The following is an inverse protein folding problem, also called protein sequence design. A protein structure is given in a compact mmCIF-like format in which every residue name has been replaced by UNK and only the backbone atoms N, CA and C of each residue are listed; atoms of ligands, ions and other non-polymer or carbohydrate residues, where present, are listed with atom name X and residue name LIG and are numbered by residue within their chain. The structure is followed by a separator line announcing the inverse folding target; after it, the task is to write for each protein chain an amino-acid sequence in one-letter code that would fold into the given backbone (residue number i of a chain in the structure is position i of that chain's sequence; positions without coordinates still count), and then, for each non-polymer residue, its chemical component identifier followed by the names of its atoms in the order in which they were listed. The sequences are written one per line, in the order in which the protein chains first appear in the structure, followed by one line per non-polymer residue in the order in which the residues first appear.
data_IF_240363151651
#
_entry.id   IF_240363151651
#
_cell.length_a   1.000
_cell.length_b   1.000
_cell.length_c   1.000
_cell.angle_alpha   90.00
_cell.angle_beta   90.00
_cell.angle_gamma   90.00
#
_symmetry.space_group_name_H-M   'P 1'
#
loop_
_entity.id
_entity.type
_entity.pdbx_description
1 polymer ?
#
# COMPACT_ATOMS: atom_id res chain seq x y z
N UNK A 1 2.44 -9.02 8.38
CA UNK A 1 1.83 -8.37 9.73
C UNK A 1 1.49 -6.86 9.41
N UNK A 2 2.27 -6.39 8.38
CA UNK A 2 2.14 -4.89 8.36
C UNK A 2 2.03 -4.05 9.59
N UNK A 3 0.84 -3.16 9.97
CA UNK A 3 1.39 -1.70 10.76
C UNK A 3 1.07 -3.23 12.23
N UNK A 4 0.85 -3.71 12.53
CA UNK A 4 0.59 -4.63 13.58
C UNK A 4 1.89 -5.44 13.76
N UNK A 5 3.05 -5.22 12.99
CA UNK A 5 4.20 -5.81 13.13
C UNK A 5 4.74 -5.72 14.59
N UNK A 6 4.45 -4.86 14.96
CA UNK A 6 5.46 -3.62 16.43
C UNK A 6 5.06 -4.66 17.59
N UNK A 7 2.97 -4.77 17.10
CA UNK A 7 2.56 -4.93 18.08
C UNK A 7 2.46 -6.88 18.84
N UNK A 8 2.92 -7.84 16.94
CA UNK A 8 3.21 -8.84 17.47
C UNK A 8 5.15 -9.23 17.76
N UNK A 9 5.62 -8.28 17.69
CA UNK A 9 7.11 -8.19 18.48
C UNK A 9 7.32 -8.04 19.89
N UNK A 10 6.28 -7.26 20.34
CA UNK A 10 5.89 -7.09 21.45
C UNK A 10 5.61 -8.00 22.15
N UNK A 11 4.88 -8.91 21.63
CA UNK A 11 4.50 -10.29 22.42
C UNK A 11 5.42 -11.50 22.14
N UNK A 12 6.28 -11.52 21.24
CA UNK A 12 7.78 -12.26 21.52
C UNK A 12 8.40 -11.64 21.82
N UNK A 13 8.80 -10.21 22.71
CA UNK A 13 9.74 -9.96 23.64
C UNK A 13 10.55 -9.52 22.80
N UNK A 14 10.36 -9.23 21.57
CA UNK A 14 11.40 -8.94 20.21
C UNK A 14 11.61 -7.21 19.75
N UNK A 15 12.69 -6.75 19.38
CA UNK A 15 12.92 -5.36 19.26
C UNK A 15 11.97 -5.13 18.26
N UNK A 16 11.34 -3.99 18.35
CA UNK A 16 10.56 -3.24 17.13
C UNK A 16 11.32 -2.52 16.45
N UNK A 17 10.55 -2.68 15.71
CA UNK A 17 11.38 -2.46 13.83
C UNK A 17 10.76 -0.82 13.82
N UNK A 18 11.46 0.00 12.95
CA UNK A 18 11.52 1.38 13.39
C UNK A 18 10.19 1.63 12.21
N UNK A 19 9.13 1.09 11.93
CA UNK A 19 7.78 1.19 10.77
C UNK A 19 7.38 1.82 11.05
N UNK A 20 6.79 2.84 9.82
CA UNK A 20 5.82 3.50 10.09
C UNK A 20 4.51 3.28 8.98
N UNK A 21 3.14 3.43 9.55
CA UNK A 21 1.98 3.49 8.99
C UNK A 21 1.82 4.55 8.25
N UNK A 22 1.16 4.17 6.92
CA UNK A 22 0.98 5.09 6.13
C UNK A 22 -0.86 4.95 5.47
N UNK A 23 -1.72 5.76 6.17
CA UNK A 23 -3.08 5.65 5.75
C UNK A 23 -3.40 5.71 4.04
N UNK A 24 -4.18 5.11 3.46
CA UNK A 24 -4.60 6.12 2.18
C UNK A 24 -5.89 5.35 1.98
N UNK A 25 -6.60 6.41 1.18
CA UNK A 25 -7.99 5.99 0.59
C UNK A 25 -8.27 6.18 -0.84
N UNK A 26 -8.66 5.33 -1.26
CA UNK A 26 -8.86 5.31 -2.56
C UNK A 26 -10.94 5.66 -2.72
N UNK A 27 -10.74 6.50 -4.03
CA UNK A 27 -12.29 6.84 -4.15
C UNK A 27 -12.67 5.88 -5.96
N UNK A 28 -13.92 4.98 -5.83
CA UNK A 28 -14.27 4.02 -6.75
C UNK A 28 -15.54 4.25 -6.84
N UNK A 29 -16.13 4.08 -7.95
CA UNK A 29 -17.75 3.40 -8.33
C UNK A 29 -17.64 3.13 -9.47
N UNK A 30 -18.94 2.72 -10.08
CA UNK A 30 -19.40 1.70 -10.89
C UNK A 30 -19.47 2.73 -12.46
N UNK A 31 -18.66 1.79 -13.61
CA UNK A 31 -18.66 2.46 -14.85
C UNK A 31 -19.99 3.07 -15.72
N UNK A 32 -20.14 4.15 -16.12
CA UNK A 32 -20.94 4.10 -17.02
C UNK A 32 -20.81 4.07 -18.12
N UNK A 33 -21.88 4.08 -19.60
CA UNK A 33 -21.93 4.23 -20.21
C UNK A 33 -20.90 5.91 -20.84
N UNK A 34 -21.05 6.63 -20.07
CA UNK A 34 -20.79 7.80 -20.34
C UNK A 34 -19.45 8.05 -20.26
N UNK A 35 -18.59 7.24 -19.71
CA UNK A 35 -17.12 6.90 -19.27
C UNK A 35 -16.57 5.78 -19.69
N UNK A 36 -17.07 5.40 -21.37
CA UNK A 36 -16.15 4.74 -22.05
C UNK A 36 -15.27 5.38 -22.61
N UNK A 37 -14.51 6.39 -22.48
CA UNK A 37 -13.65 6.98 -22.93
C UNK A 37 -12.43 7.17 -22.34
N UNK A 38 -12.43 6.26 -20.99
CA UNK A 38 -11.56 5.90 -19.78
C UNK A 38 -10.43 5.17 -20.53
N UNK A 39 -9.28 5.39 -20.07
CA UNK A 39 -7.99 4.72 -20.23
C UNK A 39 -8.38 3.02 -20.06
N UNK A 40 -7.99 1.92 -21.41
CA UNK A 40 -8.36 0.83 -20.71
C UNK A 40 -7.10 -0.61 -20.06
N UNK A 41 -6.05 0.73 -19.99
CA UNK A 41 -4.67 0.26 -19.17
C UNK A 41 -4.47 1.16 -17.96
N UNK A 42 -4.11 0.48 -16.78
CA UNK A 42 -3.76 1.48 -15.20
C UNK A 42 -2.64 2.69 -15.97
N UNK A 43 -3.07 3.65 -15.07
CA UNK A 43 -2.29 4.63 -15.46
C UNK A 43 -1.71 5.04 -13.86
N UNK A 44 -0.50 5.31 -14.03
CA UNK A 44 0.22 5.50 -12.13
C UNK A 44 1.26 6.76 -12.58
N UNK A 45 1.15 7.15 -11.46
CA UNK A 45 2.08 8.53 -11.19
C UNK A 45 1.76 8.86 -9.93
N UNK A 46 1.64 10.42 -9.49
CA UNK A 46 0.75 11.12 -8.58
C UNK A 46 -0.59 10.37 -8.28
N UNK A 47 -0.71 9.25 -7.92
CA UNK A 47 -1.90 8.24 -7.69
C UNK A 47 -2.11 7.62 -8.78
N UNK A 48 -2.83 7.22 -8.81
CA UNK A 48 -3.57 6.26 -10.18
C UNK A 48 -5.09 5.79 -10.41
N UNK A 49 -4.88 5.59 -11.78
CA UNK A 49 -6.01 5.41 -11.90
C UNK A 49 -6.50 3.92 -13.27
N UNK A 50 -7.07 3.49 -11.89
CA UNK A 50 -7.39 1.83 -12.41
C UNK A 50 -9.00 2.17 -13.36
N UNK A 51 -9.34 1.45 -14.36
CA UNK A 51 -10.84 1.69 -14.97
C UNK A 51 -10.80 -0.01 -15.80
N UNK A 52 -12.59 0.32 -16.00
CA UNK A 52 -12.37 -1.61 -16.71
C UNK A 52 -12.36 -2.17 -15.30
N UNK A 53 -12.17 -2.45 -14.35
CA UNK A 53 -12.26 -3.30 -13.20
C UNK A 53 -13.30 -4.07 -13.15
N UNK A 54 -13.96 -5.42 -13.13
CA UNK A 54 -14.90 -6.49 -13.20
C UNK A 54 -15.36 -6.45 -12.12
N UNK A 55 -16.79 -5.96 -11.69
CA UNK A 55 -17.65 -5.41 -10.46
C UNK A 55 -19.01 -5.57 -10.62
N UNK A 56 -19.55 -6.79 -10.05
CA UNK A 56 -20.26 -7.58 -10.16
C UNK A 56 -20.89 -7.97 -11.54
N UNK A 57 -22.01 -7.54 -12.00
CA UNK A 57 -22.68 -7.61 -13.78
C UNK A 57 -21.76 -6.45 -14.18
N UNK A 58 -21.16 -5.63 -13.71
CA UNK A 58 -20.47 -4.77 -14.91
C UNK A 58 -19.15 -4.20 -14.84
N UNK A 59 -18.43 -2.84 -14.40
CA UNK A 59 -17.27 -2.22 -14.71
C UNK A 59 -17.27 -1.37 -13.33
N UNK A 60 -16.21 -1.43 -12.97
CA UNK A 60 -15.97 0.15 -11.74
C UNK A 60 -14.08 0.47 -12.17
N UNK A 61 -14.73 1.93 -11.58
CA UNK A 61 -13.41 2.81 -11.52
C UNK A 61 -12.55 2.63 -10.50
N UNK A 62 -11.16 2.79 -10.16
CA UNK A 62 -10.70 2.62 -8.98
C UNK A 62 -9.55 4.08 -9.37
N UNK A 63 -9.63 5.32 -8.23
CA UNK A 63 -8.78 6.40 -8.76
C UNK A 63 -7.72 6.34 -6.94
N UNK A 64 -6.97 7.12 -6.85
CA UNK A 64 -6.51 6.96 -5.80
C UNK A 64 -4.46 6.65 -5.63
N UNK A 65 -3.96 6.35 -4.47
CA UNK A 65 -4.72 6.43 -3.15
C UNK A 65 -4.17 7.80 -2.47
N UNK A 66 -4.18 8.70 -1.33
CA UNK A 66 -3.93 9.41 -0.33
C UNK A 66 -2.48 8.60 0.47
N UNK A 67 -2.31 9.13 1.13
CA UNK A 67 -1.36 8.95 1.67
C UNK A 67 -0.57 9.75 2.98
N UNK A 68 -1.49 9.36 3.67
CA UNK A 68 -1.58 10.02 5.37
C UNK A 68 -0.21 9.41 6.08
N UNK A 69 0.76 10.20 6.23
CA UNK A 69 1.52 9.15 7.22
C UNK A 69 1.36 9.91 8.50
N UNK A 70 1.73 8.56 9.83
CA UNK A 70 1.93 8.26 10.65
C UNK A 70 0.15 8.45 11.24
N UNK A 71 -0.63 7.76 10.25
CA UNK A 71 -2.16 8.08 10.20
C UNK A 71 -2.35 6.06 10.10
N UNK A 72 -3.01 5.55 11.08
CA UNK A 72 -3.41 4.23 11.20
C UNK A 72 -4.93 4.10 11.21
N UNK A 73 -5.83 5.30 12.32
CA UNK A 73 -7.30 5.02 12.71
C UNK A 73 -7.67 4.88 11.04
N UNK A 74 -8.73 3.95 11.19
CA UNK A 74 -9.52 3.13 10.76
C UNK A 74 -11.02 3.08 11.55
N UNK A 75 -12.62 3.42 11.36
CA UNK A 75 -12.22 4.13 9.56
C UNK A 75 -12.38 5.48 9.42
N UNK A 76 -12.09 6.71 8.34
CA UNK A 76 -11.85 7.42 8.11
C UNK A 76 -13.16 8.22 8.55
N UNK A 77 -13.40 9.67 9.33
CA UNK A 77 -14.42 10.48 9.67
C UNK A 77 -15.16 10.73 8.02
N UNK A 78 -16.09 10.76 8.11
CA UNK A 78 -17.18 11.35 6.81
C UNK A 78 -16.30 12.75 6.12
N UNK A 79 -15.50 13.63 6.89
CA UNK A 79 -14.67 14.49 6.50
C UNK A 79 -13.56 14.44 5.80
N UNK A 80 -12.99 13.40 6.87
CA UNK A 80 -12.01 13.12 5.67
C UNK A 80 -11.79 12.09 4.70
N UNK A 81 -12.98 11.41 4.55
CA UNK A 81 -13.38 10.96 3.05
C UNK A 81 -13.51 12.03 2.28
N UNK A 82 -14.56 12.81 2.41
CA UNK A 82 -14.77 13.93 1.55
C UNK A 82 -12.86 14.65 0.78
N UNK A 83 -12.95 15.07 2.05
CA UNK A 83 -11.30 15.60 1.46
C UNK A 83 -10.03 14.79 0.96
N UNK A 84 -10.42 13.13 0.78
CA UNK A 84 -9.67 12.36 0.43
C UNK A 84 -9.98 12.18 -0.97
N UNK A 85 -11.51 12.14 -0.87
CA UNK A 85 -12.02 11.96 -2.76
C UNK A 85 -11.61 13.56 -3.42
N UNK A 86 -11.55 14.63 -2.59
CA UNK A 86 -11.59 15.93 -3.20
C UNK A 86 -9.74 16.00 -3.73
N UNK A 87 -9.04 15.51 -3.10
CA UNK A 87 -7.27 14.93 -2.98
C UNK A 87 -7.23 14.06 -4.31
N UNK A 88 -7.84 13.24 -4.57
CA UNK A 88 -7.88 12.23 -5.48
C UNK A 88 -8.55 12.77 -7.19
N UNK A 89 -9.56 13.49 -6.85
CA UNK A 89 -9.64 14.04 -8.02
C UNK A 89 -9.41 15.39 -8.85
N UNK A 90 -8.35 15.66 -7.91
CA UNK A 90 -7.30 16.92 -7.89
C UNK A 90 -6.14 16.24 -8.94
N UNK A 91 -5.84 15.34 -7.61
CA UNK A 91 -4.76 14.39 -8.67
C UNK A 91 -4.60 14.02 -10.43
N UNK A 92 -5.95 13.59 -10.37
CA UNK A 92 -6.62 13.31 -11.82
C UNK A 92 -6.52 14.06 -12.71
N UNK A 93 -6.91 15.59 -12.29
CA UNK A 93 -6.65 16.63 -13.46
C UNK A 93 -5.17 16.53 -13.83
N UNK A 94 -4.25 16.63 -12.96
CA UNK A 94 -3.06 16.22 -13.45
C UNK A 94 -2.15 14.87 -13.85
N UNK A 95 -2.59 13.57 -13.60
CA UNK A 95 -2.35 12.48 -13.83
C UNK A 95 -2.94 11.85 -15.21
N UNK A 96 -4.56 12.09 -15.43
CA UNK A 96 -5.01 12.04 -16.58
C UNK A 96 -5.93 12.85 -17.08
N UNK A 97 -5.57 14.44 -17.88
CA UNK A 97 -6.49 15.46 -17.63
C UNK A 97 -8.01 15.22 -18.81
N UNK A 98 -7.80 13.98 -19.76
CA UNK A 98 -9.32 14.13 -20.53
C UNK A 98 -10.62 12.82 -19.54
N UNK A 99 -10.02 12.28 -18.79
CA UNK A 99 -10.43 11.41 -17.63
C UNK A 99 -11.18 12.08 -16.75
N UNK A 100 -10.95 13.34 -16.21
CA UNK A 100 -11.03 14.17 -15.31
C UNK A 100 -12.72 14.79 -15.45
N UNK A 101 -13.07 14.80 -16.70
CA UNK A 101 -14.47 15.31 -17.13
C UNK A 101 -15.45 13.90 -17.12
N UNK A 102 -14.98 12.95 -17.27
CA UNK A 102 -15.62 11.79 -17.34
C UNK A 102 -15.59 11.31 -16.10
N UNK A 103 -15.30 11.13 -15.10
CA UNK A 103 -15.16 11.02 -13.38
C UNK A 103 -15.65 12.08 -12.69
N UNK A 104 -15.27 13.26 -12.77
CA UNK A 104 -15.61 14.89 -12.04
C UNK A 104 -17.44 14.65 -11.66
N UNK A 105 -18.56 14.08 -12.58
CA UNK A 105 -19.53 14.37 -12.56
C UNK A 105 -19.87 13.06 -10.80
N UNK A 106 -19.34 12.10 -10.80
CA UNK A 106 -19.31 10.94 -9.66
C UNK A 106 -18.98 11.57 -8.33
N UNK A 107 -17.89 12.52 -8.28
CA UNK A 107 -18.02 13.69 -7.13
C UNK A 107 -19.10 14.75 -6.76
N UNK A 108 -19.83 14.94 -7.10
CA UNK A 108 -20.59 16.20 -7.58
C UNK A 108 -21.89 15.89 -6.88
N UNK A 109 -22.57 14.20 -7.69
CA UNK A 109 -23.63 13.73 -7.14
C UNK A 109 -24.04 13.49 -5.67
N UNK A 110 -25.33 13.47 -5.42
CA UNK A 110 -25.88 13.17 -4.26
C UNK A 110 -26.22 11.55 -4.56
N UNK A 111 -25.80 10.78 -5.07
CA UNK A 111 -26.60 9.22 -5.70
C UNK A 111 -25.93 8.38 -5.11
N UNK A 112 -26.58 7.38 -3.89
CA UNK A 112 -25.49 7.03 -3.53
C UNK A 112 -24.14 6.06 -3.74
N UNK A 113 -24.81 5.40 -4.30
CA UNK A 113 -24.34 4.10 -5.00
C UNK A 113 -23.15 4.74 -6.38
N UNK A 114 -22.99 6.37 -6.63
CA UNK A 114 -21.94 6.86 -7.56
C UNK A 114 -20.10 6.87 -6.89
N UNK A 115 -20.60 6.96 -5.98
CA UNK A 115 -18.92 7.21 -5.05
C UNK A 115 -19.13 6.51 -3.71
N UNK A 116 -17.82 5.44 -3.81
CA UNK A 116 -17.44 4.94 -2.46
C UNK A 116 -16.25 5.01 -2.44
N UNK A 117 -16.20 4.81 -0.83
CA UNK A 117 -14.67 4.64 -0.15
C UNK A 117 -13.97 3.51 -0.23
N UNK A 118 -12.62 3.51 -0.52
CA UNK A 118 -11.85 2.44 0.67
C UNK A 118 -10.68 2.88 1.14
N UNK A 119 -10.51 2.32 2.45
CA UNK A 119 -9.12 3.10 3.04
C UNK A 119 -8.89 1.96 3.59
N UNK A 120 -7.32 1.87 3.92
CA UNK A 120 -6.64 1.31 4.46
C UNK A 120 -5.29 1.28 4.91
N UNK A 121 -4.57 1.12 5.84
CA UNK A 121 -2.95 1.34 6.45
C UNK A 121 -1.83 0.70 5.64
N UNK A 122 -1.33 0.91 4.92
CA UNK A 122 0.20 0.78 4.52
C UNK A 122 1.31 0.56 5.60
N UNK A 123 2.21 -0.36 5.46
CA UNK A 123 3.45 -0.06 6.65
C UNK A 123 4.58 0.05 5.63
N UNK A 124 5.63 0.70 6.06
CA UNK A 124 6.68 1.26 5.25
C UNK A 124 7.90 1.22 6.51
N UNK A 125 9.39 1.27 5.75
CA UNK A 125 9.96 1.29 6.53
C UNK A 125 10.99 2.88 6.37
N UNK A 126 11.56 3.20 7.09
CA UNK A 126 12.31 4.55 6.95
C UNK A 126 13.15 4.92 5.41
N UNK A 127 13.69 3.42 5.18
CA UNK A 127 14.20 3.75 3.57
C UNK A 127 13.26 2.98 2.31
N UNK A 128 12.08 2.91 2.45
CA UNK A 128 11.00 2.06 1.88
C UNK A 128 11.35 0.72 1.32
N UNK A 129 11.80 0.44 1.53
CA UNK A 129 12.66 -1.34 1.15
C UNK A 129 11.67 -2.06 2.58
N UNK A 130 11.60 -2.96 1.51
CA UNK A 130 10.51 -4.56 2.68
C UNK A 130 11.49 -5.06 3.49
N UNK A 131 10.93 -5.36 4.56
CA UNK A 131 11.97 -5.78 5.89
C UNK A 131 11.69 -7.23 5.56
N UNK A 132 12.68 -8.47 5.75
CA UNK A 132 12.42 -9.81 5.65
C UNK A 132 13.61 -10.37 6.62
N UNK A 133 13.30 -11.53 7.10
CA UNK A 133 14.70 -12.48 7.38
C UNK A 133 14.26 -12.15 9.07
N UNK A 134 15.40 -12.98 9.80
CA UNK A 134 15.58 -12.97 10.71
C UNK A 134 15.21 -11.14 12.00
N UNK A 135 14.66 -11.20 13.00
CA UNK A 135 14.05 -10.19 13.58
C UNK A 135 15.30 -10.01 14.84
N UNK A 136 16.14 -10.66 15.26
CA UNK A 136 17.31 -10.79 16.44
C UNK A 136 18.01 -12.03 16.05
N UNK A 137 19.17 -12.14 16.47
CA UNK A 137 20.26 -12.96 16.94
C UNK A 137 19.87 -13.35 18.18
N UNK A 138 19.25 -12.87 19.43
CA UNK A 138 18.49 -13.21 20.61
C UNK A 138 17.80 -14.01 20.74
N UNK A 139 16.76 -14.22 19.23
CA UNK A 139 15.56 -14.57 19.39
C UNK A 139 15.42 -15.96 18.35
N UNK A 140 16.55 -17.01 18.22
CA UNK A 140 16.32 -17.48 17.28
C UNK A 140 15.65 -18.24 16.37
N UNK A 141 15.12 -18.47 15.32
CA UNK A 141 13.45 -18.70 15.03
C UNK A 141 12.26 -17.98 14.64
N UNK A 142 12.77 -16.00 15.16
CA UNK A 142 11.60 -15.15 14.47
C UNK A 142 12.03 -14.48 13.41
N UNK A 143 11.31 -14.77 12.60
CA UNK A 143 11.59 -13.91 11.21
C UNK A 143 10.20 -13.52 11.15
N UNK A 144 10.45 -12.26 10.07
CA UNK A 144 9.62 -11.66 9.72
C UNK A 144 9.42 -11.10 7.89
N UNK A 145 8.25 -10.71 7.68
CA UNK A 145 7.91 -10.28 5.99
C UNK A 145 6.88 -9.33 6.33
N UNK A 146 7.50 -7.61 6.21
CA UNK A 146 6.69 -6.36 6.78
C UNK A 146 7.23 -5.51 5.75
N UNK A 147 6.73 -4.58 6.07
CA UNK A 147 7.54 -2.90 5.66
C UNK A 147 7.04 -3.09 3.40
N UNK A 148 5.91 -3.64 3.05
CA UNK A 148 6.14 -3.78 1.86
C UNK A 148 5.42 -2.30 1.11
N UNK A 149 5.41 -1.57 1.82
CA UNK A 149 4.77 0.00 1.61
C UNK A 149 3.52 -0.07 0.13
N UNK A 150 3.68 0.61 -0.40
CA UNK A 150 2.36 0.51 -2.00
C UNK A 150 2.67 -0.08 -2.84
N UNK A 151 3.73 -0.99 -3.01
CA UNK A 151 3.53 -2.24 -3.93
C UNK A 151 3.83 -3.60 -3.13
N UNK A 152 2.57 -4.03 -2.59
CA UNK A 152 2.87 -5.38 -1.36
C UNK A 152 2.59 -6.64 -2.63
N UNK A 153 1.87 -6.13 -3.82
CA UNK A 153 1.61 -7.35 -3.91
C UNK A 153 2.40 -7.43 -5.22
N UNK A 154 3.48 -6.90 -6.01
CA UNK A 154 4.78 -6.98 -6.63
C UNK A 154 5.98 -7.64 -5.74
N UNK A 155 5.89 -7.59 -4.54
CA UNK A 155 7.19 -7.65 -3.42
C UNK A 155 6.53 -8.95 -2.99
N UNK A 156 5.46 -9.26 -2.34
CA UNK A 156 5.30 -9.65 -1.43
C UNK A 156 6.02 -11.17 -2.08
N UNK A 157 5.79 -11.83 -3.29
CA UNK A 157 6.13 -12.64 -3.55
C UNK A 157 7.67 -13.44 -3.55
N UNK A 158 8.21 -11.94 -4.27
CA UNK A 158 9.99 -12.19 -4.31
C UNK A 158 10.81 -12.18 -2.99
N UNK A 159 10.07 -11.36 -1.88
CA UNK A 159 10.12 -11.49 -0.44
C UNK A 159 9.77 -12.98 0.13
N UNK A 160 9.05 -13.77 -0.32
CA UNK A 160 8.47 -14.88 0.00
C UNK A 160 9.68 -16.31 -0.34
N UNK A 161 9.79 -15.68 -1.54
CA UNK A 161 10.92 -16.67 -2.04
C UNK A 161 12.39 -16.16 -1.53
N UNK A 162 12.48 -15.20 -1.21
CA UNK A 162 13.93 -14.83 -0.41
C UNK A 162 13.44 -15.34 1.30
N UNK A 163 12.41 -15.37 1.48
CA UNK A 163 12.87 -15.95 3.05
C UNK A 163 12.42 -17.35 3.01
N UNK A 164 11.99 -18.23 2.08
CA UNK A 164 12.32 -19.90 2.00
C UNK A 164 13.52 -20.29 1.76
N UNK A 165 14.00 -19.10 0.79
CA UNK A 165 15.58 -19.82 0.50
C UNK A 165 16.57 -19.37 1.48
N UNK A 166 16.47 -18.45 2.70
CA UNK A 166 16.87 -18.42 3.66
C UNK A 166 16.90 -18.95 4.88
N UNK A 167 15.79 -19.44 4.60
CA UNK A 167 15.50 -20.97 5.97
C UNK A 167 15.56 -22.44 5.40
N UNK A 168 15.37 -22.37 4.27
CA UNK A 168 15.59 -23.68 3.96
C UNK A 168 17.76 -23.71 3.04
N UNK A 169 18.30 -22.91 3.37
CA UNK A 169 19.59 -22.58 2.63
C UNK A 169 19.92 -22.63 0.93
N UNK A 170 18.77 -22.42 0.74
CA UNK A 170 18.73 -22.48 -1.10
C UNK A 170 19.25 -21.42 -1.57
N UNK A 171 19.63 -21.58 -2.53
CA UNK A 171 20.30 -20.51 -3.84
C UNK A 171 19.17 -18.80 -3.46
N UNK A 172 19.73 -18.24 -3.18
CA UNK A 172 18.93 -17.11 -3.02
C UNK A 172 18.04 -15.86 -4.57
N UNK A 173 16.92 -16.01 -4.51
CA UNK A 173 16.28 -15.32 -6.07
C UNK A 173 16.77 -13.94 -6.36
N UNK A 174 18.18 -13.43 -5.79
CA UNK A 174 18.34 -11.87 -6.02
C UNK A 174 20.12 -12.02 -4.98
N UNK A 175 21.31 -11.32 -5.77
CA UNK A 175 22.09 -10.81 -5.29
C UNK A 175 22.50 -11.12 -4.02
N UNK A 176 23.51 -10.61 -3.45
CA UNK A 176 23.57 -10.86 -2.26
C UNK A 176 23.51 -9.49 -1.71
N UNK A 177 23.81 -8.46 -2.45
CA UNK A 177 23.71 -7.02 -2.21
C UNK A 177 22.37 -6.70 -1.93
N UNK A 178 21.84 -7.13 -2.68
CA UNK A 178 19.95 -6.53 -2.28
C UNK A 178 19.30 -7.61 -1.46
N UNK A 179 19.64 -8.65 -1.46
CA UNK A 179 19.30 -9.13 -0.75
C UNK A 179 19.65 -9.31 0.94
N UNK A 180 20.67 -8.36 1.35
CA UNK A 180 21.52 -7.89 2.47
C UNK A 180 20.83 -6.88 3.03
N UNK A 181 19.97 -5.47 1.48
CA UNK A 181 19.09 -4.82 1.41
C UNK A 181 18.00 -4.79 1.84
N UNK A 182 17.44 -6.29 2.23
CA UNK A 182 16.14 -6.31 2.30
C UNK A 182 16.00 -6.91 3.68
N UNK A 183 17.07 -7.39 4.51
CA UNK A 183 17.28 -7.85 6.13
C UNK A 183 16.69 -7.11 7.09
N UNK A 184 15.66 -7.82 8.28
CA UNK A 184 15.43 -7.06 8.85
C UNK A 184 16.44 -6.47 10.36
N UNK A 185 17.14 -7.28 10.29
CA UNK A 185 18.62 -6.62 10.95
C UNK A 185 19.01 -5.56 10.65
N UNK A 186 19.04 -4.53 9.23
CA UNK A 186 19.31 -3.42 8.84
C UNK A 186 18.73 -2.24 10.01
N UNK A 187 17.38 -2.95 9.98
CA UNK A 187 16.63 -1.54 10.84
C UNK A 187 16.75 -1.61 12.19
N UNK A 188 17.22 -2.64 13.25
CA UNK A 188 17.66 -3.28 14.28
C UNK A 188 18.75 -2.20 14.78
N UNK A 189 19.63 -2.67 13.81
CA UNK A 189 21.25 -1.66 13.96
C UNK A 189 20.81 -0.38 14.14
N UNK A 190 20.23 0.35 13.05
CA UNK A 190 19.47 1.76 12.99
C UNK A 190 18.99 2.35 14.17
N UNK A 191 18.07 1.29 15.00
CA UNK A 191 17.42 1.85 16.26
C UNK A 191 18.26 1.76 17.52
N UNK A 192 19.46 1.09 17.34
CA UNK A 192 20.32 1.44 18.82
C UNK A 192 21.28 1.86 18.61
N UNK A 193 21.53 3.06 17.46
CA UNK A 193 22.36 4.28 17.36
C UNK A 193 22.11 5.34 17.52
N UNK A 194 20.61 5.74 18.13
CA UNK A 194 20.18 6.89 18.42
C UNK A 194 19.73 6.80 19.80
#
# INVERSE_FOLDING_TARGET
AGPATNALLSLAQAPHLPLQPVRGQLSWGPQTAAMAGLPPFPINGNGALVAHVPHGAGTAWHLGSTFDRDQERLPLSPEEQATAHATNLHRLQSLVPSAEPLLHPAFETTEPDALHAWAGVRCTSPDRLPCVGPVSAYRPGLWVSTAMGARGLTRAVLCGELLAAWLHQEPLPLDAKLARALRAERLVAASASK
#
